data_IF_642059338672
#
_entry.id   IF_642059338672
#
_cell.length_a   1.000
_cell.length_b   1.000
_cell.length_c   1.000
_cell.angle_alpha   90.00
_cell.angle_beta   90.00
_cell.angle_gamma   90.00
#
_symmetry.space_group_name_H-M   'P 1'
#
loop_
_entity.id
_entity.type
_entity.pdbx_description
1 polymer ?
#
# COMPACT_ATOMS: atom_id res chain seq x y z
N UNK A 1 -12.60 -9.58 -16.43
CA UNK A 1 -11.68 -8.96 -16.59
C UNK A 1 -11.87 -7.75 -16.72
N UNK A 2 -11.78 -6.67 -16.38
CA UNK A 2 -12.13 -5.41 -16.33
C UNK A 2 -11.64 -4.40 -15.69
N UNK A 3 -10.02 -4.48 -15.49
CA UNK A 3 -9.22 -3.34 -14.31
C UNK A 3 -8.78 -2.51 -15.18
N UNK A 4 -8.91 -1.29 -13.89
CA UNK A 4 -8.57 -0.03 -14.64
C UNK A 4 -7.32 -0.07 -15.32
N UNK A 5 -6.28 -0.64 -15.00
CA UNK A 5 -4.86 -0.65 -15.05
C UNK A 5 -4.78 -2.11 -15.78
N UNK A 6 -4.81 -2.68 -16.93
CA UNK A 6 -4.82 -4.16 -17.60
C UNK A 6 -3.90 -4.73 -17.34
N UNK A 7 -2.36 -3.93 -17.68
CA UNK A 7 -1.06 -4.21 -17.82
C UNK A 7 -0.74 -4.26 -16.35
N UNK A 8 -1.09 -3.84 -15.38
CA UNK A 8 -0.67 -3.88 -13.91
C UNK A 8 -1.20 -3.53 -13.24
N UNK A 9 -2.39 -4.36 -13.11
CA UNK A 9 -3.80 -4.35 -12.01
C UNK A 9 -3.15 -3.49 -10.58
N UNK A 10 -2.61 -3.54 -9.51
CA UNK A 10 -2.18 -2.75 -8.73
C UNK A 10 -1.48 -0.95 -8.56
N UNK A 11 -2.03 -1.13 -10.02
CA UNK A 11 -1.78 0.71 -10.37
C UNK A 11 -2.82 1.61 -10.17
N UNK A 12 -3.83 0.98 -9.94
CA UNK A 12 -5.37 1.30 -9.38
C UNK A 12 -4.57 2.32 -8.28
N UNK A 13 -4.31 1.82 -7.71
CA UNK A 13 -3.66 2.59 -5.89
C UNK A 13 -3.27 4.03 -5.88
N UNK A 14 -2.07 3.84 -7.46
CA UNK A 14 -1.44 5.15 -8.20
C UNK A 14 -2.46 5.82 -9.04
N UNK A 15 -3.24 5.56 -9.20
CA UNK A 15 -4.47 6.43 -10.05
C UNK A 15 -5.20 7.34 -8.88
N UNK A 16 -5.29 6.93 -7.44
CA UNK A 16 -6.19 7.38 -6.74
C UNK A 16 -5.35 8.98 -6.30
N UNK A 17 -4.08 7.98 -5.41
CA UNK A 17 -2.91 8.80 -5.07
C UNK A 17 -2.80 10.02 -5.64
N UNK A 18 -2.27 10.03 -7.43
CA UNK A 18 -2.44 10.67 -7.89
C UNK A 18 -3.28 12.23 -7.85
N UNK A 19 -4.67 11.78 -7.89
CA UNK A 19 -5.93 12.43 -7.74
C UNK A 19 -6.07 13.33 -6.68
N UNK A 20 -5.61 12.10 -5.74
CA UNK A 20 -5.43 13.24 -4.09
C UNK A 20 -4.49 13.92 -3.67
N UNK A 21 -3.47 14.03 -4.53
CA UNK A 21 -2.26 14.76 -4.75
C UNK A 21 -2.28 16.18 -4.84
N UNK A 22 -3.07 15.95 -6.57
CA UNK A 22 -3.68 17.30 -7.27
C UNK A 22 -4.26 17.98 -6.58
N UNK A 23 -5.05 17.23 -6.35
CA UNK A 23 -6.43 18.19 -5.02
C UNK A 23 -5.90 18.70 -3.94
N UNK A 24 -4.75 18.16 -3.18
CA UNK A 24 -3.89 18.29 -2.40
C UNK A 24 -2.71 20.26 -2.38
N UNK A 25 -2.33 19.99 -3.69
CA UNK A 25 -1.58 20.85 -4.22
C UNK A 25 -2.56 21.98 -4.45
N UNK A 26 -3.71 21.94 -4.86
CA UNK A 26 -4.68 22.86 -5.04
C UNK A 26 -5.43 23.50 -3.92
N UNK A 27 -6.04 23.01 -3.01
CA UNK A 27 -6.98 22.74 -2.35
C UNK A 27 -6.78 22.30 -1.02
N UNK A 28 -6.53 21.28 -0.48
CA UNK A 28 -6.83 20.50 0.61
C UNK A 28 -5.08 21.10 1.54
N UNK A 29 -4.47 21.63 0.86
CA UNK A 29 -2.59 21.94 1.69
C UNK A 29 -3.59 23.25 2.59
N UNK A 30 -4.57 23.71 2.11
CA UNK A 30 -5.17 25.51 2.99
C UNK A 30 -5.77 25.10 4.23
N UNK A 31 -6.11 23.60 4.28
CA UNK A 31 -7.48 23.63 5.37
C UNK A 31 -6.96 23.32 6.71
N UNK A 32 -7.58 23.60 7.55
CA UNK A 32 -6.95 24.02 9.13
C UNK A 32 -6.97 22.62 9.74
N UNK A 33 -6.26 22.49 10.53
CA UNK A 33 -6.33 20.90 11.40
C UNK A 33 -7.48 20.37 12.15
N UNK A 34 -8.62 21.53 12.00
CA UNK A 34 -9.79 21.38 12.71
C UNK A 34 -10.62 20.72 11.59
N UNK A 35 -10.81 21.03 10.32
CA UNK A 35 -11.24 20.69 8.89
C UNK A 35 -11.10 19.32 8.79
N UNK A 36 -9.20 19.20 8.85
CA UNK A 36 -8.73 17.91 8.76
C UNK A 36 -9.17 16.35 9.75
N UNK A 37 -9.66 17.26 10.54
CA UNK A 37 -9.87 16.39 11.68
C UNK A 37 -11.39 15.79 11.30
N UNK A 38 -12.01 16.69 11.11
CA UNK A 38 -13.41 16.63 10.69
C UNK A 38 -13.56 15.73 9.29
N UNK A 39 -12.71 15.53 8.87
CA UNK A 39 -12.61 14.86 7.38
C UNK A 39 -12.34 13.35 8.16
N UNK A 40 -11.14 13.37 8.72
CA UNK A 40 -10.97 11.95 9.32
C UNK A 40 -11.96 11.37 9.82
N UNK A 41 -12.63 11.93 10.89
CA UNK A 41 -14.08 11.61 11.11
C UNK A 41 -15.13 10.54 10.61
N UNK A 42 -15.03 12.16 9.37
CA UNK A 42 -16.14 11.42 8.43
C UNK A 42 -15.78 10.16 7.34
N UNK A 43 -14.86 10.22 6.94
CA UNK A 43 -13.74 9.06 6.30
C UNK A 43 -13.80 7.96 6.87
N UNK A 44 -13.20 8.04 8.21
CA UNK A 44 -13.17 6.86 9.28
C UNK A 44 -14.77 6.06 9.40
N UNK A 45 -15.56 6.95 9.69
CA UNK A 45 -17.48 6.49 9.39
C UNK A 45 -17.21 6.01 8.26
N UNK A 46 -17.27 6.41 7.53
CA UNK A 46 -17.85 5.77 5.94
C UNK A 46 -16.81 4.28 5.48
N UNK A 47 -15.60 4.05 6.13
CA UNK A 47 -15.21 3.47 6.35
C UNK A 47 -15.24 1.77 6.86
N UNK A 48 -15.59 2.23 7.87
CA UNK A 48 -16.11 1.04 9.19
C UNK A 48 -17.42 0.77 8.67
N UNK A 49 -18.07 1.87 7.84
CA UNK A 49 -19.52 1.19 7.42
C UNK A 49 -19.47 0.29 6.31
N UNK A 50 -18.82 1.19 5.46
CA UNK A 50 -18.49 -0.25 4.20
C UNK A 50 -17.86 -1.40 4.54
N UNK A 51 -16.81 -1.32 5.47
CA UNK A 51 -16.41 -2.63 5.55
C UNK A 51 -17.52 -3.45 6.73
N UNK A 52 -17.88 -3.38 7.43
CA UNK A 52 -19.25 -4.13 8.03
C UNK A 52 -19.97 -4.44 7.43
N UNK A 53 -20.34 -3.65 6.13
CA UNK A 53 -21.90 -3.57 5.41
C UNK A 53 -21.35 -4.25 4.03
N UNK A 54 -20.27 -4.55 3.30
CA UNK A 54 -19.44 -5.17 2.61
C UNK A 54 -19.62 -6.83 2.05
N UNK A 55 -20.27 -7.19 1.40
CA UNK A 55 -20.89 -8.42 1.79
C UNK A 55 -19.86 -9.77 1.84
N UNK A 56 -18.61 -9.38 1.60
CA UNK A 56 -17.09 -10.10 2.06
C UNK A 56 -16.63 -9.68 3.19
N UNK A 57 -17.24 -8.52 3.82
CA UNK A 57 -16.39 -8.33 5.17
C UNK A 57 -14.70 -7.98 4.72
N UNK A 58 -14.77 -7.69 3.65
CA UNK A 58 -13.56 -7.03 3.70
C UNK A 58 -13.40 -6.08 2.69
N UNK A 59 -11.94 -5.08 2.80
CA UNK A 59 -11.92 -3.87 2.03
C UNK A 59 -11.37 -4.01 0.99
N UNK A 60 -11.11 -5.31 -0.07
CA UNK A 60 -10.47 -5.44 -1.01
C UNK A 60 -11.41 -5.19 -2.05
N UNK A 61 -10.60 -4.25 -3.32
CA UNK A 61 -11.53 -3.91 -4.00
C UNK A 61 -11.06 -2.31 -4.92
N UNK A 62 -11.35 -2.00 -5.54
CA UNK A 62 -10.95 -0.29 -6.26
C UNK A 62 -10.60 -0.95 -7.28
N UNK A 63 -10.21 -1.56 -8.16
CA UNK A 63 -9.28 -1.68 -9.08
C UNK A 63 -10.00 -1.67 -10.58
N UNK A 64 -11.19 -1.42 -10.34
CA UNK A 64 -12.12 -1.54 -11.65
C UNK A 64 -13.11 0.31 -11.86
N UNK A 65 -13.23 0.52 -13.16
CA UNK A 65 -13.75 1.46 -13.56
C UNK A 65 -15.23 1.35 -13.19
N UNK A 66 -16.17 0.77 -12.67
CA UNK A 66 -17.61 0.70 -12.15
C UNK A 66 -17.58 1.74 -10.69
N UNK A 67 -18.71 2.08 -10.93
CA UNK A 67 -19.67 2.75 -9.84
C UNK A 67 -19.14 2.44 -8.34
N UNK A 68 -19.79 0.99 -8.14
CA UNK A 68 -19.01 0.19 -6.84
C UNK A 68 -18.10 0.46 -6.53
N UNK A 69 -16.89 -0.18 -6.81
CA UNK A 69 -15.71 0.10 -7.32
C UNK A 69 -14.82 1.58 -7.41
N UNK A 70 -15.02 1.83 -7.73
CA UNK A 70 -14.69 3.76 -7.73
C UNK A 70 -15.31 4.02 -6.60
N UNK A 71 -16.26 3.82 -5.76
CA UNK A 71 -16.84 4.32 -4.08
C UNK A 71 -15.99 3.62 -3.39
N UNK A 72 -15.43 2.29 -3.45
CA UNK A 72 -14.47 1.23 -2.73
C UNK A 72 -13.37 2.09 -2.43
N UNK A 73 -12.81 2.26 -3.80
CA UNK A 73 -11.10 3.16 -4.20
C UNK A 73 -11.35 4.08 -3.46
N UNK A 74 -12.43 4.85 -3.42
CA UNK A 74 -12.36 6.35 -2.70
C UNK A 74 -12.51 6.35 -1.12
N UNK A 75 -13.23 5.43 -0.83
CA UNK A 75 -13.26 5.15 0.45
C UNK A 75 -11.78 4.57 1.09
N UNK A 76 -10.92 3.53 0.41
CA UNK A 76 -9.93 3.20 0.81
C UNK A 76 -8.83 4.42 1.02
N UNK A 77 -8.65 5.14 0.04
CA UNK A 77 -7.89 6.49 0.07
C UNK A 77 -8.30 7.40 1.07
N UNK A 78 -9.61 8.11 1.35
CA UNK A 78 -10.04 9.30 1.79
C UNK A 78 -9.38 8.74 3.20
N UNK A 79 -9.68 7.82 3.97
CA UNK A 79 -9.47 7.73 5.44
C UNK A 79 -7.72 8.13 5.58
N UNK A 80 -6.60 6.88 4.82
CA UNK A 80 -5.30 6.52 5.08
C UNK A 80 -4.75 8.57 4.64
N UNK A 81 -4.91 8.80 3.84
CA UNK A 81 -4.62 10.19 3.13
C UNK A 81 -4.93 11.11 3.83
N UNK A 82 -6.43 11.22 4.35
CA UNK A 82 -6.17 12.70 5.61
C UNK A 82 -5.82 12.09 7.20
N UNK A 83 -5.63 11.38 7.57
CA UNK A 83 -4.83 11.09 8.97
C UNK A 83 -3.87 10.96 8.52
N UNK A 84 -2.73 10.68 7.75
CA UNK A 84 -1.59 10.95 7.25
C UNK A 84 -1.13 12.36 7.51
N UNK A 85 -1.71 13.38 6.79
CA UNK A 85 -1.97 14.90 6.39
C UNK A 85 -1.88 14.72 7.74
N UNK A 86 -2.88 14.82 8.39
CA UNK A 86 -3.18 15.16 9.73
C UNK A 86 -2.18 14.83 10.53
N UNK A 87 -1.73 13.42 10.68
CA UNK A 87 -0.09 13.37 11.27
C UNK A 87 0.59 13.83 11.29
N UNK A 88 1.50 14.02 10.12
CA UNK A 88 2.04 15.34 9.77
C UNK A 88 2.28 16.67 10.08
N UNK A 89 0.87 17.23 10.29
CA UNK A 89 0.71 18.69 10.60
C UNK A 89 0.64 18.73 12.27
N UNK A 90 0.21 17.61 12.69
CA UNK A 90 0.28 17.72 14.20
C UNK A 90 1.60 17.62 14.68
N UNK A 91 2.70 17.02 13.87
CA UNK A 91 3.99 16.49 14.04
C UNK A 91 3.41 15.63 15.39
N UNK A 92 2.74 14.51 15.34
CA UNK A 92 2.76 13.44 16.21
C UNK A 92 3.37 12.10 16.00
N UNK A 93 4.54 12.05 16.50
CA UNK A 93 5.75 11.65 16.40
C UNK A 93 5.87 10.05 17.38
N UNK A 94 5.85 9.37 17.19
CA UNK A 94 5.76 8.01 18.70
C UNK A 94 7.47 7.99 18.88
N UNK A 95 8.41 8.59 19.72
CA UNK A 95 9.35 8.53 19.88
C UNK A 95 9.83 7.32 20.64
N UNK A 96 10.51 6.32 20.31
CA UNK A 96 10.84 4.68 20.85
C UNK A 96 12.09 4.27 20.52
N UNK A 97 12.44 3.58 21.16
CA UNK A 97 13.81 2.10 21.18
C UNK A 97 13.39 1.42 20.55
N UNK A 98 14.09 0.62 19.30
CA UNK A 98 13.87 -0.23 18.78
C UNK A 98 12.32 -0.03 17.98
N UNK A 99 11.92 1.18 17.29
CA UNK A 99 10.68 1.74 16.87
C UNK A 99 10.87 0.27 15.42
N UNK A 100 11.61 0.31 14.45
CA UNK A 100 11.18 -0.78 13.61
C UNK A 100 11.12 -1.96 14.40
N UNK A 101 12.00 -2.62 15.11
CA UNK A 101 11.30 -4.06 15.79
C UNK A 101 9.74 -4.12 15.60
N UNK A 102 9.11 -2.75 16.92
CA UNK A 102 8.13 -2.76 17.07
C UNK A 102 6.93 -2.94 16.10
N UNK A 103 7.49 -2.06 14.95
CA UNK A 103 6.87 -2.06 13.58
C UNK A 103 6.34 -3.39 12.96
N UNK A 104 7.68 -4.31 12.92
CA UNK A 104 8.02 -5.58 12.15
C UNK A 104 7.04 -6.41 12.87
N UNK A 105 6.76 -6.87 14.11
CA UNK A 105 6.06 -7.30 15.03
C UNK A 105 4.72 -7.11 15.02
N UNK A 106 4.32 -6.24 14.69
CA UNK A 106 2.81 -5.67 14.69
C UNK A 106 2.26 -5.62 13.55
N UNK A 107 3.22 -4.98 12.66
CA UNK A 107 3.03 -5.49 11.25
C UNK A 107 2.91 -7.13 11.13
N UNK A 108 3.77 -7.94 11.43
CA UNK A 108 3.20 -9.38 11.34
C UNK A 108 2.22 -10.15 12.24
N UNK A 109 1.66 -9.27 13.17
CA UNK A 109 0.64 -9.61 14.09
C UNK A 109 -0.72 -9.58 12.54
N UNK A 110 -0.73 -7.91 12.83
CA UNK A 110 -2.04 -8.14 11.53
C UNK A 110 -1.95 -8.13 10.25
N UNK A 111 -0.91 -8.83 10.08
CA UNK A 111 -0.61 -9.71 8.34
C UNK A 111 -0.88 -11.46 8.86
N UNK A 112 -0.52 -11.58 9.67
CA UNK A 112 -0.96 -13.30 10.27
C UNK A 112 -2.03 -13.57 11.17
N UNK A 113 -2.81 -12.79 11.32
CA UNK A 113 -3.92 -13.05 11.48
C UNK A 113 -4.77 -13.14 10.66
N UNK A 114 -5.82 -14.50 10.92
CA UNK A 114 -6.60 -15.33 10.30
C UNK A 114 -8.27 -14.44 9.94
N UNK A 115 -8.70 -14.86 9.11
CA UNK A 115 -9.75 -14.12 8.59
C UNK A 115 -10.81 -14.26 9.77
N UNK A 116 -11.51 -13.36 10.09
CA UNK A 116 -12.65 -13.33 11.52
C UNK A 116 -14.24 -13.93 11.41
N UNK A 117 -14.66 -14.12 11.88
CA UNK A 117 -16.35 -14.06 12.02
C UNK A 117 -16.61 -15.57 10.74
N UNK A 118 -15.64 -16.17 10.14
CA UNK A 118 -16.14 -17.42 9.31
C UNK A 118 -17.54 -16.97 8.12
N UNK A 119 -18.07 -18.11 7.90
CA UNK A 119 -18.96 -17.70 7.25
C UNK A 119 -20.64 -17.37 6.81
N UNK A 120 -20.70 -16.69 8.52
CA UNK A 120 -21.94 -16.19 9.10
C UNK A 120 -21.88 -14.73 9.41
N UNK A 121 -20.19 -14.49 9.55
CA UNK A 121 -20.20 -13.43 10.57
C UNK A 121 -19.11 -12.80 9.83
N UNK A 122 -19.39 -11.89 8.61
CA UNK A 122 -18.23 -11.58 7.67
C UNK A 122 -17.80 -10.51 8.15
N UNK A 123 -18.87 -9.48 8.69
CA UNK A 123 -18.73 -8.18 10.05
C UNK A 123 -17.85 -8.08 10.58
N UNK A 124 -17.19 -8.94 11.13
CA UNK A 124 -16.07 -9.07 12.42
C UNK A 124 -14.62 -8.74 11.32
N UNK A 125 -14.82 -9.57 9.99
CA UNK A 125 -13.51 -9.63 9.52
C UNK A 125 -13.58 -7.72 8.93
N UNK A 126 -14.75 -7.46 8.34
CA UNK A 126 -14.34 -5.96 8.00
C UNK A 126 -14.35 -4.77 9.04
N UNK A 127 -15.08 -5.60 10.49
CA UNK A 127 -14.38 -4.26 11.30
C UNK A 127 -13.10 -4.60 11.88
N UNK A 128 -12.77 -5.83 11.74
CA UNK A 128 -11.10 -6.18 12.24
C UNK A 128 -10.42 -5.31 11.59
N UNK A 129 -10.51 -5.11 9.83
CA UNK A 129 -9.64 -4.78 8.81
C UNK A 129 -10.09 -3.42 9.16
N UNK A 130 -10.73 -3.07 9.34
CA UNK A 130 -10.73 -1.36 9.23
C UNK A 130 -10.41 -0.85 10.35
N UNK A 131 -10.93 -1.32 11.74
CA UNK A 131 -9.79 -0.85 12.94
C UNK A 131 -8.33 -1.05 12.50
N UNK A 132 -7.95 -2.42 12.05
CA UNK A 132 -6.20 -1.79 11.37
C UNK A 132 -6.15 -0.43 10.57
N UNK A 133 -6.98 -0.27 9.37
CA UNK A 133 -6.76 1.16 9.24
C UNK A 133 -6.77 2.21 9.91
N UNK A 134 -7.54 2.10 11.07
CA UNK A 134 -8.18 3.42 11.88
C UNK A 134 -6.96 3.34 12.80
N UNK A 135 -6.56 2.56 13.42
CA UNK A 135 -6.10 2.74 14.49
C UNK A 135 -4.25 2.20 14.47
N UNK A 136 -4.62 0.66 13.84
CA UNK A 136 -2.87 0.01 14.22
C UNK A 136 -2.13 1.01 12.82
N UNK A 137 -2.47 1.17 11.44
CA UNK A 137 -1.86 1.04 10.74
C UNK A 137 -1.49 3.05 10.92
N UNK A 138 -2.18 3.61 11.52
CA UNK A 138 -2.12 4.90 11.64
C UNK A 138 -0.58 4.74 12.66
N UNK A 139 -0.70 4.37 13.74
CA UNK A 139 0.27 3.66 14.53
C UNK A 139 1.64 3.38 14.39
N UNK A 140 1.65 2.43 13.55
CA UNK A 140 2.67 2.22 12.86
C UNK A 140 3.47 3.15 11.93
N UNK A 141 3.09 4.27 11.62
CA UNK A 141 3.12 5.51 10.91
C UNK A 141 4.15 6.08 12.08
N UNK A 142 2.94 6.62 12.91
CA UNK A 142 3.99 7.40 14.18
C UNK A 142 4.79 7.41 14.36
N UNK A 143 4.96 5.85 14.94
CA UNK A 143 6.26 4.72 15.49
C UNK A 143 7.61 4.97 14.26
N UNK A 144 6.92 4.32 13.49
CA UNK A 144 8.25 4.25 12.34
C UNK A 144 9.06 6.00 11.86
N UNK A 145 8.42 6.59 11.93
CA UNK A 145 8.85 8.25 11.42
C UNK A 145 9.15 8.60 12.92
N UNK A 146 8.92 8.27 13.61
CA UNK A 146 9.74 8.76 15.02
C UNK A 146 10.60 7.92 15.80
N UNK A 147 11.06 6.87 14.82
CA UNK A 147 12.66 5.65 15.03
C UNK A 147 13.41 6.58 14.36
N UNK A 148 14.14 5.75 15.24
CA UNK A 148 15.93 5.46 14.42
C UNK A 148 16.34 4.54 14.51
N UNK A 149 17.03 4.21 12.76
CA UNK A 149 17.45 2.48 12.63
C UNK A 149 18.48 3.13 13.63
N UNK A 150 19.21 1.83 14.45
CA UNK A 150 20.60 2.02 14.94
C UNK A 150 21.58 0.91 14.32
N UNK A 151 22.50 0.89 13.73
CA UNK A 151 23.25 -0.12 12.64
C UNK A 151 23.63 0.65 11.43
N UNK A 152 24.74 0.55 10.59
CA UNK A 152 25.06 0.63 9.48
C UNK A 152 24.87 0.37 8.42
N UNK A 153 24.88 -1.42 8.95
CA UNK A 153 24.82 -2.22 7.70
C UNK A 153 22.86 -2.37 7.64
N UNK A 154 22.57 -2.39 8.84
CA UNK A 154 21.09 -2.80 9.26
C UNK A 154 20.58 -1.67 8.20
N UNK A 155 20.91 0.07 8.27
CA UNK A 155 20.37 1.29 7.64
C UNK A 155 20.54 0.84 6.24
N UNK A 156 21.44 -0.11 5.61
CA UNK A 156 21.84 -0.36 4.59
C UNK A 156 20.74 -0.99 3.43
N UNK A 157 20.75 -2.17 4.38
CA UNK A 157 19.55 -3.07 3.98
C UNK A 157 17.68 -2.51 3.63
N UNK A 158 17.50 -1.51 4.97
CA UNK A 158 16.55 -1.20 4.58
C UNK A 158 16.33 0.06 3.88
N UNK A 159 17.08 0.62 3.14
CA UNK A 159 17.41 1.46 2.08
C UNK A 159 17.22 0.67 0.74
N UNK A 160 18.08 0.11 1.12
CA UNK A 160 18.03 -1.06 -0.39
C UNK A 160 16.42 -1.82 -0.63
N UNK A 161 16.20 -2.42 0.81
CA UNK A 161 14.80 -3.01 0.37
C UNK A 161 13.80 -1.70 -0.23
N UNK A 162 14.06 -0.23 0.25
CA UNK A 162 13.04 0.42 -0.12
C UNK A 162 13.16 1.38 -1.28
N UNK A 163 14.42 0.98 -1.32
CA UNK A 163 14.53 1.71 -3.00
C UNK A 163 14.08 0.49 -4.51
N UNK A 164 14.18 -0.96 -3.95
CA UNK A 164 13.57 -1.79 -4.87
C UNK A 164 12.08 -2.49 -4.87
N UNK A 165 11.65 -1.68 -3.73
CA UNK A 165 10.39 -1.85 -3.18
C UNK A 165 9.09 -1.02 -4.41
N UNK A 166 9.46 -0.27 -5.19
CA UNK A 166 8.34 0.71 -6.11
C UNK A 166 9.10 0.28 -7.24
N UNK A 167 10.00 0.00 -8.28
CA UNK A 167 10.37 -0.74 -9.25
C UNK A 167 9.95 -2.25 -9.12
N UNK A 168 9.99 -3.08 -8.37
CA UNK A 168 9.44 -4.34 -7.96
C UNK A 168 7.64 -4.09 -8.05
N UNK A 169 7.17 -3.32 -7.37
CA UNK A 169 5.55 -2.84 -7.26
C UNK A 169 5.17 -2.72 -8.72
N UNK A 170 6.04 -2.03 -9.55
CA UNK A 170 5.35 -1.74 -11.14
C UNK A 170 5.60 -3.13 -11.81
N UNK A 171 7.14 -3.58 -11.84
CA UNK A 171 7.14 -4.59 -12.64
C UNK A 171 6.96 -6.29 -12.19
N UNK A 172 6.49 -6.48 -11.12
CA UNK A 172 6.24 -7.50 -10.91
C UNK A 172 4.43 -8.38 -11.66
N UNK A 173 4.00 -7.88 -11.37
CA UNK A 173 2.09 -7.97 -11.99
C UNK A 173 2.17 -8.37 -13.44
N UNK A 174 2.88 -7.47 -14.65
CA UNK A 174 3.00 -7.97 -15.34
C UNK A 174 3.31 -9.16 -16.15
N UNK A 175 4.60 -9.68 -15.27
CA UNK A 175 5.17 -11.24 -15.28
C UNK A 175 4.38 -11.63 -14.66
N UNK A 176 3.20 -11.80 -13.55
CA UNK A 176 3.07 -12.58 -12.93
C UNK A 176 1.16 -12.82 -14.00
N UNK A 177 0.94 -11.60 -14.82
CA UNK A 177 -0.29 -12.16 -15.60
C UNK A 177 0.38 -13.31 -16.32
N UNK A 178 1.65 -13.25 -16.88
CA UNK A 178 2.02 -14.22 -18.09
C UNK A 178 1.97 -15.63 -17.15
N UNK A 179 2.26 -15.56 -16.13
CA UNK A 179 2.86 -16.87 -15.67
C UNK A 179 1.66 -17.23 -14.85
N UNK A 180 0.45 -16.52 -14.81
CA UNK A 180 -0.64 -17.47 -14.64
C UNK A 180 -1.74 -17.98 -15.79
N UNK A 181 -1.33 -17.27 -16.62
CA UNK A 181 -1.95 -17.43 -17.85
C UNK A 181 -1.17 -18.63 -18.59
N UNK A 182 -0.03 -19.03 -17.84
CA UNK A 182 0.69 -20.53 -18.01
C UNK A 182 -0.12 -21.52 -17.21
N UNK A 183 -0.06 -20.96 -16.08
CA UNK A 183 -0.28 -22.49 -14.73
C UNK A 183 -1.78 -22.52 -15.12
N UNK A 184 -2.41 -21.44 -14.88
CA UNK A 184 -3.84 -22.11 -14.39
C UNK A 184 -4.71 -22.47 -15.68
N UNK A 185 -4.96 -22.47 -17.06
CA UNK A 185 -5.36 -23.21 -18.19
C UNK A 185 -4.79 -24.80 -18.25
N UNK A 186 -3.66 -24.97 -17.42
CA UNK A 186 -3.17 -26.27 -17.48
C UNK A 186 -3.26 -27.07 -16.16
N UNK A 187 -3.54 -26.83 -15.08
CA UNK A 187 -4.20 -26.82 -13.78
C UNK A 187 -2.82 -27.66 -13.44
N UNK A 188 -1.73 -27.28 -13.42
CA UNK A 188 -0.36 -27.81 -13.04
C UNK A 188 -0.40 -27.80 -11.51
N UNK A 189 0.00 -29.19 -10.72
CA UNK A 189 0.02 -29.07 -9.46
C UNK A 189 1.35 -28.28 -9.23
N UNK A 190 0.85 -27.83 -7.44
CA UNK A 190 2.11 -27.35 -7.09
C UNK A 190 3.80 -27.70 -7.34
N UNK A 191 3.64 -28.56 -6.92
CA UNK A 191 5.04 -29.53 -6.59
C UNK A 191 5.74 -29.58 -8.28
N UNK A 192 5.07 -29.25 -9.17
CA UNK A 192 5.80 -29.10 -10.55
C UNK A 192 6.11 -27.61 -10.68
N UNK A 193 5.20 -26.54 -9.76
CA UNK A 193 5.20 -25.04 -10.21
C UNK A 193 6.01 -24.68 -9.40
N UNK A 194 6.31 -25.13 -8.49
CA UNK A 194 7.27 -23.98 -7.21
C UNK A 194 8.11 -23.75 -7.46
N UNK A 195 9.31 -24.60 -8.64
CA UNK A 195 10.58 -24.13 -8.84
C UNK A 195 10.69 -22.69 -10.13
N UNK A 196 9.59 -23.10 -10.91
CA UNK A 196 9.77 -22.02 -11.58
C UNK A 196 9.12 -20.69 -11.23
N UNK A 197 7.79 -20.94 -9.96
CA UNK A 197 7.60 -19.76 -9.13
C UNK A 197 9.10 -18.94 -8.42
N UNK A 198 9.64 -19.91 -7.79
CA UNK A 198 10.87 -19.17 -7.16
C UNK A 198 11.68 -18.38 -8.10
N UNK A 199 12.54 -19.06 -9.32
CA UNK A 199 12.84 -18.63 -10.62
C UNK A 199 11.80 -17.11 -11.03
N UNK A 200 10.82 -16.97 -11.24
CA UNK A 200 9.89 -16.11 -11.51
C UNK A 200 10.07 -14.92 -10.34
N UNK A 201 10.01 -15.13 -9.35
CA UNK A 201 10.42 -14.30 -7.97
C UNK A 201 11.39 -13.26 -8.51
N UNK A 202 12.63 -14.48 -8.14
CA UNK A 202 14.17 -14.11 -8.73
C UNK A 202 14.15 -13.07 -10.03
N UNK A 203 13.76 -13.51 -11.03
CA UNK A 203 13.82 -12.78 -12.36
C UNK A 203 12.76 -11.45 -12.37
N UNK A 204 11.77 -11.28 -11.19
CA UNK A 204 10.83 -10.04 -11.17
C UNK A 204 11.96 -8.96 -9.85
N UNK A 205 12.49 -9.53 -9.11
CA UNK A 205 13.64 -8.97 -8.40
C UNK A 205 14.72 -8.28 -9.33
N UNK A 206 15.44 -9.40 -10.12
CA UNK A 206 16.86 -8.79 -11.00
C UNK A 206 15.96 -7.62 -11.88
N UNK A 207 14.57 -7.91 -12.45
CA UNK A 207 14.50 -6.95 -13.32
C UNK A 207 14.09 -5.68 -12.85
N UNK A 208 13.38 -5.29 -11.87
CA UNK A 208 13.20 -4.25 -10.68
C UNK A 208 14.94 -3.71 -10.60
N UNK A 209 15.96 -4.32 -10.13
CA UNK A 209 17.27 -3.81 -9.84
C UNK A 209 17.21 -3.36 -11.25
N UNK A 210 17.16 -3.88 -11.86
CA UNK A 210 18.08 -3.08 -13.39
C UNK A 210 17.35 -2.22 -13.61
N UNK A 211 15.73 -2.12 -13.61
CA UNK A 211 14.80 -0.41 -13.94
C UNK A 211 15.38 0.18 -13.34
N UNK A 212 15.75 0.08 -11.79
CA UNK A 212 16.35 0.85 -11.01
C UNK A 212 17.68 1.70 -11.08
N UNK A 213 18.33 0.66 -11.43
CA UNK A 213 19.90 1.24 -11.80
C UNK A 213 20.08 1.71 -13.24
N UNK A 214 19.57 0.91 -14.36
CA UNK A 214 19.79 1.61 -15.42
C UNK A 214 18.74 3.03 -16.13
N UNK A 215 17.64 2.99 -15.20
CA UNK A 215 16.68 3.82 -16.01
C UNK A 215 16.34 4.69 -14.35
N UNK A 216 15.90 4.61 -13.68
CA UNK A 216 15.33 5.77 -12.39
C UNK A 216 16.37 6.23 -12.19
N UNK A 217 17.44 5.63 -11.14
CA UNK A 217 18.54 6.25 -10.79
C UNK A 217 19.12 7.23 -11.73
N UNK A 218 19.37 6.91 -13.03
CA UNK A 218 20.04 7.74 -13.83
C UNK A 218 19.09 9.46 -14.64
N UNK A 219 18.02 8.92 -14.55
CA UNK A 219 16.86 9.75 -15.30
C UNK A 219 16.53 10.60 -13.88
N UNK A 220 17.04 10.41 -12.76
CA UNK A 220 16.66 10.94 -12.11
C UNK A 220 17.53 12.40 -11.65
N UNK A 221 19.05 11.72 -11.61
CA UNK A 221 20.15 11.95 -11.81
C UNK A 221 20.13 13.25 -12.88
N UNK A 222 19.75 12.96 -13.94
CA UNK A 222 19.48 13.79 -15.21
C UNK A 222 18.76 15.15 -14.81
N UNK A 223 17.38 14.23 -14.74
CA UNK A 223 16.56 15.92 -14.12
C UNK A 223 16.43 16.67 -12.62
N UNK A 224 17.68 16.22 -11.90
CA UNK A 224 18.18 16.87 -10.87
C UNK A 224 18.73 18.00 -11.57
N UNK A 225 20.03 17.94 -12.10
CA UNK A 225 20.90 18.55 -12.91
C UNK A 225 20.25 19.27 -13.38
N UNK A 226 19.17 19.30 -14.11
CA UNK A 226 18.40 20.12 -15.59
C UNK A 226 17.27 21.38 -14.36
N UNK A 227 17.02 20.91 -13.17
CA UNK A 227 15.82 21.39 -12.04
C UNK A 227 16.64 22.43 -11.08
N UNK A 228 18.21 22.16 -11.26
CA UNK A 228 19.46 22.81 -10.26
C UNK A 228 19.51 24.19 -11.41
N UNK A 229 19.20 24.58 -12.19
CA UNK A 229 19.64 25.89 -13.22
C UNK A 229 18.72 26.68 -13.11
#
# INVERSE_FOLDING_TARGET
MGEMHPLNGPAWSLFFEYMANILYALVIRRFSKFLLTLLVIVAGGALIHYAVTSPNGCLAGGWKLDGPQLRLGFTRLMYPFFVGLLLSRTGFLIRTKYAFEKCSVLLFIVLAMPRLGGENHYWLNGLYEALCVIVVFPWIVALGAGGKLSGSLFSKGCDFMGKISYPLYIVHYPVIYLYWSWVTPRHLPWTSVWPSTILIAAFCVMMAYACLKLYDEPVRAWLKKKMEI
#
